data_IF_276265302512
#
_entry.id   IF_276265302512
#
_cell.length_a   1.000
_cell.length_b   1.000
_cell.length_c   1.000
_cell.angle_alpha   90.00
_cell.angle_beta   90.00
_cell.angle_gamma   90.00
#
_symmetry.space_group_name_H-M   'P 1'
#
loop_
_entity.id
_entity.type
_entity.pdbx_description
1 polymer ?
#
# COMPACT_ATOMS: atom_id res chain seq x y z
N UNK A 1 -41.79 16.71 32.77
CA UNK A 1 -40.80 16.02 33.39
C UNK A 1 -39.71 15.44 32.42
N UNK A 2 -38.39 16.01 32.82
CA UNK A 2 -37.31 15.93 31.81
C UNK A 2 -36.83 15.47 33.22
N UNK A 3 -36.57 13.98 33.45
CA UNK A 3 -35.54 13.88 34.65
C UNK A 3 -34.39 14.44 34.39
N UNK A 4 -34.44 14.67 35.45
CA UNK A 4 -33.25 15.02 35.91
C UNK A 4 -32.28 13.78 37.25
N UNK A 5 -31.29 13.32 35.74
CA UNK A 5 -30.44 12.08 36.62
C UNK A 5 -29.08 12.26 35.47
N UNK A 6 -28.60 13.35 34.97
CA UNK A 6 -27.15 13.22 34.22
C UNK A 6 -26.51 13.37 35.80
N UNK A 7 -25.72 12.06 35.74
CA UNK A 7 -24.83 11.93 37.06
C UNK A 7 -23.76 13.02 36.65
N UNK A 8 -23.46 13.72 37.97
CA UNK A 8 -22.24 14.69 38.45
C UNK A 8 -21.08 13.48 38.26
N UNK A 9 -20.25 13.54 37.62
CA UNK A 9 -18.91 12.54 37.39
C UNK A 9 -18.51 13.58 38.81
N UNK A 10 -17.96 12.26 39.45
CA UNK A 10 -17.87 12.59 41.08
C UNK A 10 -16.55 12.53 41.14
N UNK A 11 -15.40 13.18 39.89
CA UNK A 11 -14.19 13.37 40.39
C UNK A 11 -13.82 13.96 41.76
N UNK A 12 -12.41 13.62 42.04
CA UNK A 12 -11.96 14.05 43.42
C UNK A 12 -10.93 15.19 42.69
N UNK A 13 -10.75 16.13 43.09
CA UNK A 13 -9.64 17.33 42.77
C UNK A 13 -8.66 16.96 42.49
N UNK A 14 -7.49 15.78 43.08
CA UNK A 14 -6.37 15.21 42.59
C UNK A 14 -6.89 14.47 41.20
N UNK A 15 -8.23 13.55 40.74
CA UNK A 15 -8.00 13.42 39.42
C UNK A 15 -8.60 14.19 38.42
N UNK A 16 -9.16 15.03 39.14
CA UNK A 16 -9.37 16.68 37.79
C UNK A 16 -8.06 17.06 37.97
N UNK A 17 -7.57 17.56 38.63
CA UNK A 17 -5.42 17.86 38.64
C UNK A 17 -4.73 17.14 37.47
N UNK A 18 -5.04 15.89 37.82
CA UNK A 18 -4.35 14.66 37.07
C UNK A 18 -4.61 14.72 35.80
N UNK A 19 -6.16 14.63 35.06
CA UNK A 19 -6.68 14.67 33.97
C UNK A 19 -6.40 16.30 33.15
N UNK A 20 -6.47 17.39 34.01
CA UNK A 20 -5.99 19.05 33.21
C UNK A 20 -4.34 18.59 33.40
N UNK A 21 -3.58 17.94 33.93
CA UNK A 21 -1.89 18.49 34.06
C UNK A 21 -1.81 17.15 32.75
N UNK A 22 -2.53 16.42 32.53
CA UNK A 22 -2.28 15.43 31.40
C UNK A 22 -2.82 15.86 29.99
N UNK A 23 -3.82 16.88 29.83
CA UNK A 23 -4.30 17.32 28.77
C UNK A 23 -3.55 18.54 28.07
N UNK A 24 -3.38 19.20 29.29
CA UNK A 24 -2.13 20.71 28.96
C UNK A 24 -0.52 20.26 28.49
N UNK A 25 -0.40 20.59 27.30
CA UNK A 25 0.59 19.86 26.76
C UNK A 25 1.68 21.03 26.61
N UNK A 26 1.14 22.69 26.78
CA UNK A 26 1.87 23.54 26.87
C UNK A 26 2.40 24.10 28.80
N UNK A 27 1.96 23.42 29.50
CA UNK A 27 1.99 23.23 30.56
C UNK A 27 1.27 24.88 31.15
N UNK A 28 0.20 25.52 30.72
CA UNK A 28 0.24 26.96 31.15
C UNK A 28 -1.12 26.96 32.07
N UNK A 29 -1.46 25.71 32.08
CA UNK A 29 -2.29 25.89 33.31
C UNK A 29 -3.64 26.21 32.63
N UNK A 30 -4.05 25.97 31.48
CA UNK A 30 -5.62 26.61 30.91
C UNK A 30 -5.50 25.26 29.55
N UNK A 31 -6.56 24.61 29.48
CA UNK A 31 -7.22 23.78 28.45
C UNK A 31 -7.11 25.04 27.25
N UNK A 32 -6.63 24.97 26.40
CA UNK A 32 -7.32 25.41 24.54
C UNK A 32 -7.89 24.59 23.74
N UNK A 33 -8.65 25.66 23.33
CA UNK A 33 -9.40 24.27 22.53
C UNK A 33 -8.87 23.52 21.72
N UNK A 34 -7.82 23.04 21.26
CA UNK A 34 -7.10 22.26 20.53
C UNK A 34 -6.97 20.95 21.52
N UNK A 35 -6.56 21.48 22.57
CA UNK A 35 -5.69 20.48 23.89
C UNK A 35 -7.52 19.89 24.27
N UNK A 36 -8.71 20.44 24.83
CA UNK A 36 -9.44 20.14 24.83
C UNK A 36 -10.13 19.07 23.72
N UNK A 37 -9.92 19.67 22.59
CA UNK A 37 -10.38 19.11 21.60
C UNK A 37 -9.67 17.32 21.72
N UNK A 38 -8.14 17.41 21.35
CA UNK A 38 -7.98 16.16 21.38
C UNK A 38 -7.63 15.39 22.86
N UNK A 39 -8.63 16.18 23.95
CA UNK A 39 -8.55 14.79 25.05
C UNK A 39 -9.80 14.48 24.45
N UNK A 40 -10.75 15.16 24.55
CA UNK A 40 -12.42 14.72 23.86
C UNK A 40 -12.17 13.40 22.64
N UNK A 41 -11.36 13.65 22.09
CA UNK A 41 -11.42 13.02 20.66
C UNK A 41 -10.41 11.59 21.09
N UNK A 42 -9.66 11.80 22.20
CA UNK A 42 -8.73 10.49 22.48
C UNK A 42 -9.56 9.41 22.50
N UNK A 43 -8.46 8.16 21.73
CA UNK A 43 -9.15 6.77 21.69
C UNK A 43 -9.41 6.02 23.24
N UNK A 44 -9.08 6.42 24.19
CA UNK A 44 -9.46 6.07 25.63
C UNK A 44 -10.86 6.71 25.85
N UNK A 45 -11.25 7.56 25.03
CA UNK A 45 -12.58 8.44 25.70
C UNK A 45 -13.47 7.56 24.96
N UNK A 46 -13.87 6.61 24.25
CA UNK A 46 -14.27 6.08 23.14
C UNK A 46 -15.26 4.61 24.01
N UNK A 47 -16.53 4.76 23.72
CA UNK A 47 -16.87 3.76 25.19
C UNK A 47 -17.41 2.67 23.96
N UNK A 48 -17.00 2.21 23.43
CA UNK A 48 -16.70 0.94 22.99
C UNK A 48 -15.32 0.18 22.97
N UNK A 49 -14.73 -0.62 22.87
CA UNK A 49 -13.65 -1.52 22.63
C UNK A 49 -13.23 -1.54 20.84
N UNK A 50 -14.35 -1.58 19.99
CA UNK A 50 -13.63 -1.50 18.29
C UNK A 50 -13.80 -0.07 18.23
N UNK A 51 -13.83 1.02 18.88
CA UNK A 51 -13.92 2.54 18.62
C UNK A 51 -12.67 2.76 18.79
N UNK A 52 -12.25 2.31 20.12
CA UNK A 52 -10.85 2.30 20.60
C UNK A 52 -9.47 1.60 19.62
N UNK A 53 -9.87 0.79 19.17
CA UNK A 53 -8.78 0.19 18.50
C UNK A 53 -9.03 1.09 17.04
N UNK A 54 -10.06 1.21 16.54
CA UNK A 54 -9.95 2.32 15.39
C UNK A 54 -9.59 3.51 15.50
N UNK A 55 -9.65 4.23 16.16
CA UNK A 55 -8.79 5.41 16.55
C UNK A 55 -7.37 5.29 17.09
N UNK A 56 -6.95 4.12 17.71
CA UNK A 56 -5.25 3.93 17.95
C UNK A 56 -4.96 3.24 16.40
N UNK A 57 -5.19 2.80 15.84
CA UNK A 57 -4.77 2.52 14.16
C UNK A 57 -5.09 3.87 13.25
N UNK A 58 -5.87 4.58 13.47
CA UNK A 58 -6.06 5.49 12.97
C UNK A 58 -4.71 7.01 13.27
N UNK A 59 -4.75 7.15 14.55
CA UNK A 59 -3.57 7.86 15.31
C UNK A 59 -2.57 7.39 14.86
N UNK A 60 -2.18 5.79 14.26
CA UNK A 60 -0.83 5.66 14.21
C UNK A 60 -0.18 6.44 13.01
N UNK A 61 -1.58 6.76 11.99
CA UNK A 61 -1.32 7.11 10.52
C UNK A 61 -1.25 8.51 10.33
N UNK A 62 -1.77 9.76 10.96
CA UNK A 62 -2.69 10.57 10.89
C UNK A 62 -1.69 11.52 11.91
N UNK A 63 -1.64 12.90 11.39
CA UNK A 63 -0.76 13.99 11.82
C UNK A 63 -1.83 14.64 13.48
N UNK A 64 -1.17 15.26 14.20
CA UNK A 64 -2.02 15.87 15.42
C UNK A 64 -3.48 16.77 14.97
N UNK A 65 -2.97 17.79 13.82
CA UNK A 65 -3.69 18.12 13.57
C UNK A 65 -4.98 17.84 12.67
N UNK A 66 -4.89 16.37 12.65
CA UNK A 66 -5.81 15.81 11.79
C UNK A 66 -6.55 14.58 12.50
N UNK A 67 -6.41 14.97 14.05
CA UNK A 67 -6.98 14.08 14.64
C UNK A 67 -8.51 14.33 14.71
N UNK A 68 -8.91 15.74 15.48
CA UNK A 68 -10.45 15.82 15.58
C UNK A 68 -11.48 15.77 14.28
N UNK A 69 -10.73 16.05 13.01
CA UNK A 69 -11.60 15.59 11.67
C UNK A 69 -11.23 14.29 11.59
N UNK A 70 -10.54 13.86 11.97
CA UNK A 70 -10.84 12.50 11.57
C UNK A 70 -11.61 11.67 12.36
N UNK A 71 -11.04 11.97 14.05
CA UNK A 71 -12.11 11.25 14.85
C UNK A 71 -13.93 11.10 14.59
N UNK A 72 -14.37 12.33 14.14
CA UNK A 72 -15.11 13.06 14.08
C UNK A 72 -15.91 12.09 12.74
N UNK A 73 -15.33 12.10 11.75
CA UNK A 73 -15.46 11.20 10.85
C UNK A 73 -15.88 9.72 11.43
N UNK A 74 -14.69 9.25 11.86
CA UNK A 74 -15.07 7.66 13.21
C UNK A 74 -15.84 7.43 13.78
N UNK A 75 -16.34 9.09 14.06
CA UNK A 75 -17.78 8.82 14.80
C UNK A 75 -19.12 8.75 14.55
N UNK A 76 -18.77 9.76 13.53
CA UNK A 76 -19.76 9.19 12.27
C UNK A 76 -20.12 8.16 11.45
N UNK A 77 -19.03 7.53 11.32
CA UNK A 77 -18.87 6.42 10.58
C UNK A 77 -19.48 5.05 11.14
N UNK A 78 -20.92 5.04 10.69
CA UNK A 78 -21.80 4.06 10.92
C UNK A 78 -21.21 2.92 9.80
N UNK A 79 -20.18 1.96 9.82
CA UNK A 79 -19.96 0.75 9.40
C UNK A 79 -20.08 0.76 7.73
N UNK A 80 -19.54 2.17 6.81
CA UNK A 80 -20.25 2.37 5.37
C UNK A 80 -19.06 3.38 5.15
N UNK A 81 -18.22 3.58 3.90
CA UNK A 81 -17.80 2.24 3.64
C UNK A 81 -16.48 1.72 4.45
N UNK A 82 -16.60 0.37 4.90
CA UNK A 82 -14.89 -0.02 5.81
C UNK A 82 -14.10 0.19 4.73
N UNK A 83 -12.64 -0.46 5.38
CA UNK A 83 -11.77 -0.30 4.52
C UNK A 83 -11.58 -1.41 3.24
N UNK A 84 -12.89 -0.59 2.45
CA UNK A 84 -13.30 -2.12 1.08
C UNK A 84 -12.46 -2.63 0.35
N UNK A 85 -11.59 -1.90 -0.38
CA UNK A 85 -10.77 -1.70 -1.11
C UNK A 85 -9.64 -2.88 -1.25
N UNK A 86 -8.41 -2.45 -0.04
CA UNK A 86 -7.55 -3.25 0.25
C UNK A 86 -8.06 -4.66 0.82
N UNK A 87 -9.50 -4.63 1.76
CA UNK A 87 -10.05 -6.05 2.14
C UNK A 87 -10.09 -6.76 0.98
N UNK A 88 -10.93 -6.40 0.12
CA UNK A 88 -11.82 -7.05 -1.06
C UNK A 88 -10.39 -7.64 -2.26
N UNK A 89 -9.49 -6.92 -2.24
CA UNK A 89 -8.22 -6.77 -3.44
C UNK A 89 -7.30 -8.15 -2.72
N UNK A 90 -7.33 -8.14 -1.37
CA UNK A 90 -6.67 -9.08 -0.19
C UNK A 90 -7.09 -10.18 -0.49
N UNK A 91 -8.35 -10.67 -0.75
CA UNK A 91 -10.00 -11.55 -0.62
C UNK A 91 -9.56 -12.19 -2.11
N UNK A 92 -9.78 -11.50 -3.13
CA UNK A 92 -9.55 -11.97 -4.47
C UNK A 92 -8.44 -12.64 -4.73
N UNK A 93 -7.21 -11.94 -4.08
CA UNK A 93 -5.75 -12.77 -4.61
C UNK A 93 -5.80 -13.95 -4.02
N UNK A 94 -6.15 -14.28 -2.62
CA UNK A 94 -6.22 -15.33 -1.53
C UNK A 94 -7.16 -16.66 -2.30
N UNK A 95 -8.83 -15.72 -3.37
CA UNK A 95 -9.45 -16.44 -3.90
C UNK A 95 -8.86 -17.28 -4.71
N UNK A 96 -8.57 -16.44 -5.65
CA UNK A 96 -7.50 -17.19 -7.67
C UNK A 96 -6.89 -17.72 -6.56
N UNK A 97 -5.41 -17.66 -5.76
CA UNK A 97 -4.81 -18.81 -5.56
C UNK A 97 -5.33 -20.17 -5.05
N UNK A 98 -6.03 -19.99 -4.04
CA UNK A 98 -6.68 -21.34 -3.62
C UNK A 98 -7.16 -21.82 -4.76
N UNK A 99 -8.08 -21.09 -5.33
CA UNK A 99 -8.45 -22.02 -7.08
C UNK A 99 -7.61 -22.42 -7.28
N UNK A 100 -6.67 -22.04 -8.02
CA UNK A 100 -5.83 -22.33 -8.97
C UNK A 100 -4.83 -23.83 -8.43
N UNK A 101 -4.49 -23.70 -6.98
CA UNK A 101 -4.06 -24.92 -6.33
C UNK A 101 -4.86 -25.72 -5.74
N UNK A 102 -6.47 -25.09 -6.09
CA UNK A 102 -7.17 -26.89 -5.71
C UNK A 102 -7.41 -27.87 -6.03
N UNK A 103 -7.31 -28.97 -5.94
CA UNK A 103 -7.02 -30.07 -6.59
C UNK A 103 -5.89 -30.53 -7.14
N UNK A 104 -4.64 -29.77 -7.40
CA UNK A 104 -3.28 -29.90 -7.74
C UNK A 104 -2.23 -30.50 -6.21
N UNK A 105 -1.27 -31.43 -7.00
CA UNK A 105 -0.48 -32.23 -6.07
C UNK A 105 1.00 -31.24 -6.24
N UNK A 106 0.64 -30.57 -6.34
CA UNK A 106 2.09 -29.72 -6.56
C UNK A 106 1.93 -28.67 -5.16
N UNK A 107 3.62 -28.50 -4.92
CA UNK A 107 4.22 -27.98 -4.16
C UNK A 107 3.51 -26.38 -3.61
N UNK A 108 2.70 -26.13 -2.50
CA UNK A 108 2.19 -24.92 -2.43
C UNK A 108 3.13 -23.93 -1.86
N UNK A 109 4.17 -23.95 -1.24
CA UNK A 109 5.14 -23.17 -0.88
C UNK A 109 5.72 -22.14 -1.83
N UNK A 110 6.12 -23.01 -3.25
CA UNK A 110 6.79 -22.87 -4.45
C UNK A 110 6.19 -22.26 -5.84
N UNK A 111 5.24 -23.32 -5.79
CA UNK A 111 4.70 -23.44 -7.14
C UNK A 111 3.90 -21.87 -7.33
N UNK A 112 4.11 -21.70 -8.84
CA UNK A 112 3.00 -21.02 -9.06
C UNK A 112 1.85 -21.17 -9.57
N UNK A 113 0.44 -20.56 -8.97
CA UNK A 113 -0.66 -20.69 -8.84
C UNK A 113 -0.92 -20.04 -9.87
N UNK A 114 -1.51 -20.53 -10.82
CA UNK A 114 -2.22 -20.00 -12.44
C UNK A 114 -1.22 -19.55 -13.19
N UNK A 115 -0.24 -19.27 -13.19
CA UNK A 115 0.99 -18.97 -14.46
C UNK A 115 0.69 -19.87 -15.46
N UNK A 116 0.66 -21.20 -15.53
CA UNK A 116 0.54 -22.79 -16.95
C UNK A 116 -0.93 -22.83 -16.16
N UNK A 117 -1.83 -22.75 -17.69
CA UNK A 117 -2.63 -23.93 -17.27
C UNK A 117 -2.66 -24.65 -18.36
N UNK A 118 -2.95 -25.76 -18.86
CA UNK A 118 -2.88 -26.59 -19.52
C UNK A 118 -1.67 -26.98 -20.56
N UNK A 119 -0.33 -26.32 -20.17
CA UNK A 119 0.68 -26.38 -20.77
C UNK A 119 0.93 -24.93 -21.58
N UNK A 120 -0.04 -24.19 -21.40
CA UNK A 120 0.52 -22.99 -21.69
C UNK A 120 0.26 -21.04 -20.61
N UNK A 121 0.92 -20.53 -21.18
CA UNK A 121 0.47 -19.19 -20.47
C UNK A 121 -0.71 -18.89 -19.90
N UNK A 122 -0.99 -18.93 -18.67
CA UNK A 122 -2.23 -18.70 -17.75
C UNK A 122 -2.75 -17.13 -18.46
N UNK A 123 -3.89 -17.77 -18.25
CA UNK A 123 -4.64 -16.49 -18.70
C UNK A 123 -4.16 -14.41 -17.70
N UNK A 124 -4.00 -14.84 -16.78
CA UNK A 124 -3.88 -13.68 -15.76
C UNK A 124 -2.30 -12.92 -16.17
N UNK A 125 -1.56 -14.25 -16.22
CA UNK A 125 -0.15 -13.78 -16.36
C UNK A 125 0.34 -12.64 -16.96
N UNK A 126 1.07 -11.98 -16.73
CA UNK A 126 1.83 -10.69 -17.64
C UNK A 126 2.95 -11.70 -18.19
N UNK A 127 2.72 -11.45 -19.57
CA UNK A 127 3.96 -12.12 -20.39
C UNK A 127 4.09 -10.90 -21.60
N UNK A 128 4.67 -10.70 -21.54
CA UNK A 128 5.38 -9.95 -22.71
C UNK A 128 5.10 -9.52 -24.27
N UNK A 129 5.34 -11.24 -24.71
CA UNK A 129 4.75 -11.43 -25.72
C UNK A 129 3.18 -11.30 -26.29
N UNK A 130 2.49 -11.40 -25.04
CA UNK A 130 1.00 -10.92 -25.17
C UNK A 130 0.59 -9.83 -24.39
N UNK A 131 1.20 -8.70 -24.96
CA UNK A 131 0.57 -7.60 -24.16
C UNK A 131 -0.17 -6.97 -24.74
N UNK A 132 -0.63 -7.47 -25.92
CA UNK A 132 -1.94 -7.57 -26.78
C UNK A 132 -3.38 -7.79 -26.24
N UNK A 133 -3.00 -8.67 -25.51
CA UNK A 133 -4.05 -8.70 -23.77
C UNK A 133 -3.88 -7.87 -22.67
N UNK A 134 -4.52 -6.82 -22.84
CA UNK A 134 -4.45 -5.40 -22.15
C UNK A 134 -4.72 -5.78 -20.88
N UNK A 135 -5.37 -6.85 -20.32
CA UNK A 135 -6.28 -7.20 -18.86
C UNK A 135 -4.76 -7.47 -18.44
N UNK A 136 -3.60 -8.15 -18.67
CA UNK A 136 -2.84 -8.77 -18.20
C UNK A 136 -2.11 -7.83 -17.58
N UNK A 137 -1.75 -6.41 -18.14
CA UNK A 137 -1.04 -5.30 -17.19
C UNK A 137 -1.85 -5.48 -16.17
N UNK A 138 -3.22 -5.56 -15.65
CA UNK A 138 -3.77 -5.56 -14.45
C UNK A 138 -3.97 -6.33 -13.94
N UNK A 139 -3.93 -7.76 -14.14
CA UNK A 139 -4.34 -9.22 -13.82
C UNK A 139 -3.55 -10.00 -13.06
N UNK A 140 -2.09 -9.70 -13.72
CA UNK A 140 -0.95 -10.77 -13.04
C UNK A 140 -0.97 -10.58 -11.76
N UNK A 141 -1.73 -9.20 -10.88
CA UNK A 141 -1.77 -8.78 -9.16
C UNK A 141 -2.32 -10.01 -8.53
N UNK A 142 -3.10 -10.64 -9.00
CA UNK A 142 -3.69 -11.90 -8.45
C UNK A 142 -3.04 -13.58 -8.60
N UNK A 143 -2.00 -13.69 -9.46
CA UNK A 143 -0.99 -14.61 -9.66
C UNK A 143 -0.02 -14.45 -8.20
N UNK A 144 -0.18 -15.67 -7.80
CA UNK A 144 1.52 -15.79 -6.72
C UNK A 144 2.52 -16.92 -7.07
N UNK A 145 3.84 -16.90 -6.90
CA UNK A 145 4.60 -18.02 -6.50
C UNK A 145 4.44 -18.44 -5.57
N UNK A 146 3.38 -19.24 -4.87
CA UNK A 146 3.39 -20.17 -3.76
C UNK A 146 3.23 -19.38 -2.75
N UNK A 147 2.56 -19.74 -1.17
CA UNK A 147 2.68 -19.64 -0.23
C UNK A 147 3.21 -18.67 0.54
N UNK A 148 4.73 -18.52 0.00
CA UNK A 148 6.18 -18.12 0.45
C UNK A 148 6.13 -16.36 -0.28
N UNK A 149 5.70 -16.64 -1.21
CA UNK A 149 4.89 -14.69 -1.75
C UNK A 149 3.74 -14.17 -1.78
N UNK A 150 2.92 -15.27 -1.60
CA UNK A 150 1.67 -14.77 -1.25
C UNK A 150 1.24 -14.07 0.31
N UNK A 151 1.80 -15.06 1.22
CA UNK A 151 1.07 -14.96 2.48
C UNK A 151 2.31 -13.36 2.77
N UNK A 152 3.41 -13.16 2.72
CA UNK A 152 4.08 -11.88 3.14
C UNK A 152 3.44 -10.79 2.69
N UNK A 153 2.92 -10.65 1.25
CA UNK A 153 2.42 -9.35 0.67
C UNK A 153 1.09 -9.33 0.91
N UNK A 154 -0.03 -10.34 1.33
CA UNK A 154 -1.03 -10.23 1.64
C UNK A 154 -1.15 -9.66 3.16
N UNK A 155 -0.52 -10.01 4.01
CA UNK A 155 0.23 -9.27 5.52
C UNK A 155 0.44 -7.98 5.53
N UNK A 156 1.37 -7.71 4.70
CA UNK A 156 2.01 -6.01 4.39
C UNK A 156 0.79 -5.70 3.65
N UNK A 157 0.13 -5.62 2.67
CA UNK A 157 -1.41 -5.35 2.28
C UNK A 157 -2.08 -4.73 3.06
N UNK A 158 -2.83 -5.25 4.17
CA UNK A 158 -3.39 -5.43 5.06
C UNK A 158 -2.77 -4.73 5.93
N UNK A 159 -1.64 -4.65 6.63
CA UNK A 159 -1.34 -3.85 8.10
C UNK A 159 -1.15 -2.90 7.13
N UNK A 160 -0.47 -2.08 5.86
CA UNK A 160 -0.21 -0.81 5.68
C UNK A 160 -1.48 -0.34 5.19
N UNK A 161 -1.81 -0.98 4.23
CA UNK A 161 -3.30 -0.87 3.54
C UNK A 161 -4.72 -0.18 4.23
N UNK A 162 -4.80 -1.52 5.25
CA UNK A 162 -6.09 -0.78 5.82
C UNK A 162 -6.26 0.27 6.74
N UNK A 163 -5.24 0.44 7.43
CA UNK A 163 -4.86 2.18 8.12
C UNK A 163 -5.12 3.09 7.11
N UNK A 164 -4.12 3.00 5.94
CA UNK A 164 -4.44 4.31 4.91
C UNK A 164 -5.72 4.39 4.25
N UNK A 165 -6.55 3.29 3.98
CA UNK A 165 -7.69 3.43 3.62
C UNK A 165 -8.62 4.08 4.39
N UNK A 166 -8.47 3.00 5.91
CA UNK A 166 -9.80 3.96 6.88
C UNK A 166 -9.08 5.24 7.49
N UNK A 167 -8.24 5.93 7.23
CA UNK A 167 -8.02 7.81 6.90
C UNK A 167 -8.41 8.05 5.51
N UNK A 168 -7.45 7.88 4.81
CA UNK A 168 -7.55 8.60 3.50
C UNK A 168 -8.94 7.79 2.41
N UNK A 169 -9.50 6.59 2.87
CA UNK A 169 -10.47 6.13 1.67
C UNK A 169 -10.56 5.71 0.55
N UNK A 170 -11.33 4.67 0.22
CA UNK A 170 -10.59 3.87 -0.70
C UNK A 170 -10.92 4.88 -2.09
N UNK A 171 -11.17 5.87 -2.43
CA UNK A 171 -10.99 6.65 -3.64
C UNK A 171 -9.92 7.12 -4.17
N UNK A 172 -8.95 7.71 -2.67
CA UNK A 172 -7.65 7.82 -2.79
C UNK A 172 -6.49 6.68 -3.06
N UNK A 173 -6.96 5.65 -1.71
CA UNK A 173 -5.94 4.72 -1.98
C UNK A 173 -5.98 3.72 -3.12
N UNK A 174 -7.53 3.33 -3.81
CA UNK A 174 -7.88 2.42 -4.85
C UNK A 174 -6.81 3.12 -6.02
N UNK A 175 -7.09 4.50 -6.38
CA UNK A 175 -5.90 4.85 -7.49
C UNK A 175 -4.54 4.62 -7.32
N UNK A 176 -3.97 5.11 -6.08
CA UNK A 176 -2.84 4.67 -5.90
C UNK A 176 -2.19 3.38 -6.25
N UNK A 177 -2.74 2.69 -5.74
CA UNK A 177 -2.20 1.01 -5.63
C UNK A 177 -2.48 0.23 -7.02
N UNK A 178 -3.55 0.30 -7.81
CA UNK A 178 -4.01 -0.06 -9.25
C UNK A 178 -3.15 0.93 -10.12
N UNK A 179 -2.77 2.01 -10.30
CA UNK A 179 -2.08 2.81 -10.86
C UNK A 179 0.04 2.01 -10.61
N UNK A 180 0.16 1.95 -9.99
CA UNK A 180 0.85 1.51 -9.10
C UNK A 180 1.21 -0.14 -10.35
N UNK A 181 0.24 -1.01 -9.69
CA UNK A 181 0.29 -2.23 -10.50
C UNK A 181 0.25 -1.45 -12.23
N UNK A 182 -0.41 -1.14 -12.80
CA UNK A 182 -0.44 -0.92 -14.47
C UNK A 182 0.91 -0.26 -14.99
N UNK A 183 1.52 0.69 -13.65
CA UNK A 183 2.87 1.07 -14.16
C UNK A 183 4.20 0.33 -13.91
N UNK A 184 4.13 -0.79 -13.12
CA UNK A 184 4.44 -2.11 -12.68
C UNK A 184 4.93 -3.01 -13.86
N UNK A 185 3.33 -3.11 -14.75
CA UNK A 185 3.47 -4.13 -16.05
C UNK A 185 4.51 -3.26 -16.77
N UNK A 186 3.92 -1.86 -17.13
CA UNK A 186 4.47 -1.42 -18.21
C UNK A 186 5.75 -0.61 -17.77
N UNK A 187 6.24 -1.16 -16.57
CA UNK A 187 7.92 -0.33 -16.71
C UNK A 187 8.37 -2.02 -16.66
N UNK A 188 8.34 -3.12 -16.22
CA UNK A 188 8.79 -4.43 -16.51
C UNK A 188 8.91 -4.68 -18.13
N UNK A 189 7.71 -4.12 -18.90
CA UNK A 189 7.36 -4.81 -20.00
C UNK A 189 9.43 -3.80 -20.92
N UNK A 190 9.12 -2.72 -20.28
CA UNK A 190 9.83 -1.85 -21.14
C UNK A 190 11.16 -1.76 -20.59
N UNK A 191 11.90 -2.69 -19.60
CA UNK A 191 12.94 -2.41 -19.43
C UNK A 191 13.22 -4.07 -18.83
N UNK A 192 12.36 -4.75 -18.88
CA UNK A 192 12.97 -6.36 -18.26
C UNK A 192 12.09 -7.52 -19.43
N UNK A 193 11.72 -7.41 -20.62
CA UNK A 193 10.93 -8.18 -21.45
C UNK A 193 10.77 -9.68 -21.56
N UNK A 194 12.03 -10.54 -20.97
CA UNK A 194 12.12 -11.34 -21.00
C UNK A 194 11.57 -12.26 -19.65
N UNK A 195 11.12 -11.53 -18.66
CA UNK A 195 10.79 -11.75 -17.74
C UNK A 195 9.08 -12.14 -17.50
N UNK A 196 8.54 -13.44 -16.98
CA UNK A 196 6.67 -13.02 -17.25
C UNK A 196 6.79 -12.06 -15.47
N UNK A 197 5.68 -11.26 -15.21
CA UNK A 197 5.09 -11.04 -14.10
C UNK A 197 3.78 -11.32 -13.37
N UNK A 198 3.93 -11.79 -12.39
CA UNK A 198 3.15 -12.20 -10.96
C UNK A 198 3.42 -10.96 -9.88
N UNK A 199 1.70 -11.35 -8.90
CA UNK A 199 2.20 -10.89 -7.67
C UNK A 199 2.09 -9.66 -7.52
N UNK A 200 1.01 -9.13 -6.25
CA UNK A 200 0.67 -7.73 -5.96
C UNK A 200 1.63 -6.59 -5.48
N UNK A 201 2.76 -7.22 -5.60
CA UNK A 201 4.15 -6.57 -4.92
C UNK A 201 4.31 -4.73 -5.10
N UNK A 202 3.81 -4.85 -6.57
CA UNK A 202 4.05 -3.72 -6.85
C UNK A 202 2.69 -2.64 -6.28
N UNK A 203 1.57 -3.05 -5.74
CA UNK A 203 0.60 -2.44 -5.01
C UNK A 203 1.07 -2.41 -3.31
N UNK A 204 1.74 -3.24 -3.39
CA UNK A 204 2.06 -3.30 -1.67
C UNK A 204 3.39 -2.62 -1.62
N UNK A 205 3.81 -2.18 -2.36
CA UNK A 205 5.38 -0.78 -2.62
C UNK A 205 4.45 0.31 -2.56
N UNK A 206 3.51 0.76 -3.30
CA UNK A 206 2.71 1.77 -3.50
C UNK A 206 2.15 1.84 -2.31
N UNK A 207 1.71 1.46 -1.65
CA UNK A 207 0.96 1.34 0.14
C UNK A 207 2.33 1.76 0.89
N UNK A 208 3.22 1.38 1.17
CA UNK A 208 3.92 1.38 1.95
C UNK A 208 5.03 2.51 1.43
N UNK A 209 5.02 2.88 0.03
CA UNK A 209 5.76 4.24 -0.15
C UNK A 209 4.74 5.77 -0.13
N UNK A 210 3.29 5.59 -0.19
CA UNK A 210 1.94 6.16 0.25
C UNK A 210 2.25 6.63 1.78
N UNK A 211 2.81 5.68 2.70
CA UNK A 211 3.15 6.25 4.37
C UNK A 211 4.49 7.12 3.91
N UNK A 212 5.09 6.94 3.65
CA UNK A 212 6.66 8.15 3.23
C UNK A 212 6.08 9.39 2.91
N UNK A 213 5.40 9.32 1.68
CA UNK A 213 4.63 10.48 1.47
C UNK A 213 3.44 11.37 2.25
N UNK A 214 2.92 10.53 2.87
CA UNK A 214 2.47 11.19 4.54
C UNK A 214 3.08 11.77 5.43
N UNK A 215 4.75 10.91 5.60
CA UNK A 215 5.80 10.67 6.08
C UNK A 215 6.10 12.58 6.26
N UNK A 216 6.22 12.84 4.40
CA UNK A 216 7.20 13.92 4.16
C UNK A 216 6.33 14.86 4.50
N UNK A 217 5.42 14.96 4.09
CA UNK A 217 4.09 16.14 4.06
C UNK A 217 3.77 16.80 5.81
N UNK A 218 3.64 15.52 6.71
CA UNK A 218 3.12 15.52 8.22
C UNK A 218 4.03 15.65 8.98
N UNK A 219 5.90 15.29 8.20
CA UNK A 219 7.09 15.24 9.36
C UNK A 219 7.06 16.23 10.73
N UNK A 220 6.47 17.20 11.03
CA UNK A 220 6.44 18.35 12.25
C UNK A 220 5.73 17.61 13.52
N UNK A 221 4.67 16.74 13.00
CA UNK A 221 3.18 16.55 13.44
C UNK A 221 3.05 14.91 13.91
N UNK A 222 3.84 14.06 13.05
CA UNK A 222 3.57 12.55 12.86
C UNK A 222 4.21 12.25 14.02
N UNK A 223 3.38 11.12 14.67
CA UNK A 223 4.07 10.47 16.25
C UNK A 223 4.50 9.59 15.05
N UNK A 224 5.65 9.09 16.31
CA UNK A 224 6.71 7.92 15.86
C UNK A 224 8.02 7.80 14.95
N UNK A 225 7.36 8.90 13.88
CA UNK A 225 8.19 9.34 12.58
C UNK A 225 9.35 8.70 12.25
N UNK A 226 10.49 8.35 13.17
CA UNK A 226 11.61 8.07 12.70
C UNK A 226 12.03 6.35 13.11
N UNK A 227 10.45 5.95 13.64
CA UNK A 227 10.59 4.37 13.87
C UNK A 227 10.42 3.99 12.94
N UNK A 228 8.67 4.97 12.22
CA UNK A 228 8.11 4.54 10.76
C UNK A 228 9.23 4.37 9.62
N UNK A 229 10.20 5.47 9.86
CA UNK A 229 10.92 5.28 9.01
C UNK A 229 12.24 4.41 8.96
N UNK A 230 12.71 4.16 10.03
CA UNK A 230 13.61 3.13 10.57
C UNK A 230 12.64 1.97 9.52
N UNK A 231 11.32 1.37 10.14
CA UNK A 231 11.10 0.37 9.88
C UNK A 231 10.38 0.30 8.40
N UNK A 232 10.31 1.19 7.37
CA UNK A 232 10.02 1.24 6.13
C UNK A 232 11.34 0.90 5.73
N UNK A 233 12.46 1.41 5.96
CA UNK A 233 13.62 1.22 5.86
C UNK A 233 14.02 0.19 5.73
N UNK A 234 13.99 -0.30 6.49
CA UNK A 234 14.34 -1.68 6.82
C UNK A 234 13.57 -2.76 6.28
N UNK A 235 12.47 -2.74 5.70
CA UNK A 235 11.28 -3.44 4.88
C UNK A 235 12.33 -3.22 3.44
N UNK A 236 12.46 -1.73 3.02
CA UNK A 236 13.10 -1.94 1.43
C UNK A 236 14.61 -2.72 2.00
N UNK A 237 15.44 -2.41 2.72
CA UNK A 237 16.66 -3.42 3.02
C UNK A 237 16.38 -4.68 2.39
N UNK A 238 15.36 -5.35 3.59
CA UNK A 238 15.06 -6.30 3.57
C UNK A 238 14.95 -7.28 2.49
N UNK A 239 13.61 -6.70 1.89
CA UNK A 239 13.07 -7.13 0.62
C UNK A 239 14.40 -6.93 -0.80
N UNK A 240 14.83 -5.70 -0.63
CA UNK A 240 15.92 -5.69 -1.84
C UNK A 240 17.03 -6.33 -1.61
N UNK A 241 17.44 -6.75 -0.51
CA UNK A 241 18.87 -7.65 0.00
C UNK A 241 18.24 -9.28 -0.44
N UNK A 242 16.83 -9.49 -0.24
CA UNK A 242 15.85 -11.06 -0.40
C UNK A 242 16.30 -11.05 -1.81
N UNK A 243 15.99 -9.74 -2.37
CA UNK A 243 15.71 -9.96 -4.07
C UNK A 243 16.99 -10.28 -4.61
N UNK A 244 18.02 -9.13 -4.27
CA UNK A 244 19.13 -10.00 -4.89
C UNK A 244 19.96 -10.88 -4.40
N UNK A 245 19.69 -11.51 -3.37
CA UNK A 245 20.33 -13.07 -3.01
C UNK A 245 19.67 -13.83 -3.71
N UNK A 246 18.37 -13.71 -3.85
CA UNK A 246 17.70 -14.76 -5.11
C UNK A 246 17.93 -14.25 -6.43
N UNK A 247 18.29 -13.12 -7.00
CA UNK A 247 19.16 -13.23 -8.66
C UNK A 247 20.44 -13.93 -8.20
N UNK A 248 21.36 -13.40 -7.57
CA UNK A 248 22.84 -14.24 -6.80
C UNK A 248 22.99 -16.02 -6.72
N UNK A 249 21.56 -16.60 -6.21
CA UNK A 249 21.67 -18.01 -5.74
C UNK A 249 20.50 -18.61 -6.35
N UNK A 250 19.31 -18.41 -6.88
CA UNK A 250 18.35 -18.65 -7.78
C UNK A 250 18.56 -19.36 -8.71
N UNK A 251 18.03 -20.01 -9.57
CA UNK A 251 18.11 -20.29 -10.97
C UNK A 251 17.36 -19.03 -11.33
N UNK A 252 17.46 -18.94 -13.23
CA UNK A 252 17.59 -17.46 -13.54
C UNK A 252 15.79 -17.40 -13.81
N UNK A 253 15.06 -18.34 -13.78
CA UNK A 253 14.07 -18.36 -14.26
C UNK A 253 12.77 -18.07 -13.26
N UNK A 254 13.19 -17.63 -11.92
CA UNK A 254 12.51 -18.04 -10.93
C UNK A 254 12.61 -16.34 -10.64
N UNK A 255 12.71 -15.18 -10.88
CA UNK A 255 12.94 -14.34 -10.85
C UNK A 255 12.26 -13.39 -10.54
N UNK A 256 11.78 -13.01 -9.33
CA UNK A 256 10.89 -11.50 -8.96
C UNK A 256 11.36 -10.47 -9.58
N UNK A 257 10.26 -9.17 -10.62
CA UNK A 257 10.89 -8.41 -10.79
C UNK A 257 10.90 -6.98 -9.81
N UNK A 258 11.80 -6.83 -9.81
CA UNK A 258 12.87 -5.36 -9.44
C UNK A 258 12.01 -4.24 -9.49
N UNK A 259 11.45 -4.00 -11.20
CA UNK A 259 10.86 -3.39 -11.96
C UNK A 259 9.66 -2.99 -11.20
N UNK A 260 8.74 -3.54 -11.17
CA UNK A 260 7.71 -3.58 -10.67
C UNK A 260 7.49 -2.84 -9.59
N UNK A 261 8.57 -3.37 -8.64
CA UNK A 261 8.77 -2.80 -7.13
C UNK A 261 9.15 -1.24 -6.95
N UNK A 262 10.06 -0.66 -8.08
CA UNK A 262 10.27 0.39 -8.20
C UNK A 262 9.22 1.32 -8.53
N UNK A 263 8.35 0.60 -9.61
CA UNK A 263 7.24 1.03 -10.39
C UNK A 263 6.09 1.65 -9.31
N UNK A 264 5.70 0.54 -8.53
CA UNK A 264 5.21 0.98 -7.17
C UNK A 264 5.65 1.65 -6.17
N UNK A 265 6.64 1.85 -5.71
CA UNK A 265 7.33 2.71 -4.71
C UNK A 265 7.43 4.01 -5.27
N UNK A 266 7.55 4.29 -6.43
CA UNK A 266 7.72 5.89 -7.41
C UNK A 266 5.81 6.00 -7.22
N UNK A 267 5.49 4.89 -7.67
CA UNK A 267 3.86 5.60 -7.76
C UNK A 267 2.91 6.09 -6.31
N UNK A 268 3.59 5.15 -5.45
CA UNK A 268 3.01 5.51 -3.98
C UNK A 268 3.63 7.17 -3.73
N UNK A 269 5.34 6.90 -3.34
CA UNK A 269 5.53 7.98 -3.56
C UNK A 269 5.15 9.44 -4.15
N UNK A 270 5.07 9.67 -5.33
CA UNK A 270 4.57 10.71 -6.10
C UNK A 270 2.75 11.15 -6.04
N UNK A 271 2.18 9.76 -6.39
CA UNK A 271 0.50 10.28 -6.21
C UNK A 271 0.20 10.12 -4.79
N UNK A 272 0.95 9.67 -3.84
CA UNK A 272 0.63 9.76 -2.04
C UNK A 272 0.79 11.07 -1.63
N UNK A 273 1.97 11.99 -2.33
CA UNK A 273 1.99 13.46 -1.98
C UNK A 273 0.85 13.80 -2.61
N UNK A 274 0.52 13.34 -3.72
CA UNK A 274 -0.85 14.53 -4.30
C UNK A 274 -2.22 13.61 -4.16
N UNK A 275 -2.48 12.43 -4.04
CA UNK A 275 -3.77 11.89 -3.54
C UNK A 275 -4.22 12.27 -2.34
N UNK A 276 -2.79 11.60 -0.73
CA UNK A 276 -3.25 11.73 0.31
C UNK A 276 -3.96 12.96 0.87
N UNK A 277 -4.91 12.95 1.69
CA UNK A 277 -5.36 14.14 2.66
C UNK A 277 -4.57 14.65 3.01
N UNK A 278 -4.52 16.51 3.08
CA UNK A 278 -4.00 16.96 3.99
C UNK A 278 -4.76 17.86 4.38
N UNK A 279 -4.91 18.21 5.70
CA UNK A 279 -6.12 19.57 6.00
C UNK A 279 -5.15 20.59 5.95
N UNK A 280 -4.24 21.30 6.17
CA UNK A 280 -3.26 22.67 5.84
C UNK A 280 -2.18 22.33 5.04
N UNK A 281 -2.73 22.71 3.85
CA UNK A 281 -1.91 22.50 2.53
C UNK A 281 -1.32 23.84 2.97
N UNK A 282 0.14 23.66 2.89
CA UNK A 282 0.82 25.40 2.74
C UNK A 282 1.18 25.30 0.97
N UNK A 283 1.88 26.58 0.75
CA UNK A 283 2.20 26.72 -0.19
C UNK A 283 3.39 25.72 -0.90
N UNK A 284 4.29 25.60 -0.31
CA UNK A 284 5.19 24.63 -1.05
C UNK A 284 4.29 23.15 -1.33
N UNK A 285 4.12 22.87 0.04
CA UNK A 285 3.22 21.34 -0.24
C UNK A 285 2.56 21.51 -1.38
N UNK A 286 1.68 22.62 -1.48
CA UNK A 286 0.91 22.76 -3.43
C UNK A 286 1.94 22.69 -4.42
N UNK A 287 2.96 23.25 -4.43
CA UNK A 287 4.46 23.23 -5.66
C UNK A 287 4.85 21.88 -5.78
N UNK A 288 5.11 21.32 -4.20
CA UNK A 288 5.25 19.65 -4.63
C UNK A 288 4.49 18.81 -5.11
N UNK A 289 2.88 19.21 -4.82
CA UNK A 289 1.83 18.11 -5.21
C UNK A 289 2.13 18.15 -6.95
N UNK A 290 2.09 19.42 -7.41
CA UNK A 290 2.28 19.67 -9.05
C UNK A 290 3.36 19.43 -9.54
N UNK A 291 4.38 19.40 -8.48
CA UNK A 291 5.86 18.96 -8.96
C UNK A 291 5.52 17.42 -9.36
N UNK A 292 5.01 16.49 -8.60
CA UNK A 292 4.77 15.60 -8.36
C UNK A 292 3.79 14.66 -9.11
N UNK A 293 2.94 15.42 -9.42
CA UNK A 293 2.22 15.04 -10.65
C UNK A 293 2.44 14.95 -12.11
N UNK A 294 3.39 16.40 -12.07
CA UNK A 294 3.81 16.56 -13.28
C UNK A 294 4.86 15.53 -14.00
N UNK A 295 5.64 15.29 -12.40
CA UNK A 295 6.81 13.83 -12.80
C UNK A 295 6.11 12.47 -13.21
N UNK A 296 4.97 12.14 -12.68
CA UNK A 296 4.46 11.41 -12.50
C UNK A 296 3.63 10.92 -13.97
N UNK A 297 3.25 12.28 -14.23
CA UNK A 297 2.52 11.55 -16.02
C UNK A 297 3.46 11.82 -16.84
N UNK A 298 4.78 12.40 -16.36
CA UNK A 298 5.66 12.43 -17.87
C UNK A 298 6.57 10.75 -17.72
N UNK A 299 6.81 10.52 -16.36
CA UNK A 299 7.08 9.01 -16.28
C UNK A 299 6.58 8.21 -17.12
N UNK A 300 4.73 8.34 -17.24
CA UNK A 300 3.41 7.43 -17.20
C UNK A 300 3.91 7.77 -18.63
N UNK A 301 3.67 8.57 -19.54
CA UNK A 301 3.57 8.93 -20.92
C UNK A 301 4.77 8.36 -21.13
N UNK A 302 6.08 8.18 -20.66
CA UNK A 302 7.00 8.16 -21.25
C UNK A 302 7.25 6.27 -21.54
N UNK A 303 6.78 5.82 -20.55
CA UNK A 303 6.57 4.35 -20.20
C UNK A 303 6.06 3.53 -21.05
N UNK A 304 4.38 4.53 -21.45
CA UNK A 304 3.68 3.93 -22.70
C UNK A 304 3.86 3.88 -24.06
N UNK A 305 4.47 5.51 -24.39
CA UNK A 305 5.85 5.49 -25.67
C UNK A 305 6.72 4.58 -25.83
N UNK A 306 7.47 4.03 -24.55
CA UNK A 306 8.16 2.89 -24.86
C UNK A 306 7.78 1.53 -24.94
N UNK A 307 6.50 1.27 -24.25
CA UNK A 307 5.83 0.41 -24.34
C UNK A 307 4.99 0.21 -25.62
N UNK A 308 4.56 1.31 -26.42
CA UNK A 308 4.35 0.96 -27.60
C UNK A 308 5.16 1.01 -28.65
N UNK A 309 6.67 1.39 -28.71
CA UNK A 309 7.81 1.29 -29.54
C UNK A 309 8.73 -0.17 -29.47
N UNK A 310 8.71 -0.37 -28.24
CA UNK A 310 9.36 -0.97 -27.70
C UNK A 310 8.52 -3.12 -28.31
N UNK A 311 9.92 -3.69 -29.20
CA UNK A 311 9.29 -5.37 -29.36
C UNK A 311 9.12 -6.03 -28.27
N UNK A 312 8.46 -7.01 -28.45
CA UNK A 312 8.68 -7.87 -27.10
C UNK A 312 9.90 -9.05 -26.70
N UNK A 313 9.85 -9.28 -28.09
CA UNK A 313 11.41 -10.09 -28.08
C UNK A 313 12.41 -9.29 -28.04
N UNK A 314 12.80 -7.63 -27.66
CA UNK A 314 13.74 -6.84 -27.51
C UNK A 314 14.57 -7.80 -26.27
N UNK A 315 15.88 -7.46 -26.61
CA UNK A 315 16.70 -7.61 -25.10
C UNK A 315 16.69 -7.03 -23.82
N UNK A 316 16.63 -7.32 -23.48
CA UNK A 316 16.37 -6.46 -21.81
C UNK A 316 17.39 -5.15 -21.79
N UNK A 317 17.09 -4.08 -21.27
CA UNK A 317 18.48 -3.09 -21.34
C UNK A 317 19.35 -3.53 -20.61
N UNK A 318 19.40 -4.44 -19.60
CA UNK A 318 20.42 -4.85 -19.31
C UNK A 318 20.92 -6.23 -19.13
N UNK A 319 21.78 -6.79 -19.42
CA UNK A 319 21.96 -7.97 -19.82
C UNK A 319 21.60 -9.11 -18.87
N UNK A 320 20.93 -10.01 -19.59
CA UNK A 320 20.47 -11.40 -18.77
C UNK A 320 20.17 -12.10 -19.64
N UNK A 321 21.05 -12.45 -20.27
CA UNK A 321 20.39 -13.43 -21.70
C UNK A 321 20.64 -15.04 -21.22
N UNK A 322 19.76 -15.82 -20.28
CA UNK A 322 19.68 -17.47 -20.34
C UNK A 322 18.29 -17.93 -20.30
N UNK A 323 17.02 -17.43 -19.89
CA UNK A 323 16.14 -17.91 -20.09
C UNK A 323 15.15 -18.10 -20.99
N UNK A 324 15.69 -18.33 -22.34
CA UNK A 324 15.20 -18.38 -23.81
C UNK A 324 14.74 -20.24 -24.14
N UNK A 325 15.39 -20.86 -23.06
CA UNK A 325 15.29 -22.27 -24.00
C UNK A 325 13.72 -22.97 -23.13
N UNK A 326 12.85 -22.29 -22.33
CA UNK A 326 11.60 -23.49 -21.78
C UNK A 326 10.54 -23.04 -22.84
N UNK A 327 10.42 -21.36 -23.24
CA UNK A 327 9.31 -20.98 -23.70
C UNK A 327 9.05 -21.36 -25.20
N UNK A 328 10.18 -21.95 -25.91
CA UNK A 328 10.58 -21.95 -27.28
C UNK A 328 9.65 -23.78 -27.54
N UNK A 329 9.96 -24.40 -26.46
CA UNK A 329 9.49 -25.80 -26.48
C UNK A 329 8.09 -26.27 -26.37
N UNK A 330 7.36 -25.07 -25.84
CA UNK A 330 5.82 -25.02 -25.63
C UNK A 330 4.62 -24.16 -26.84
N UNK A 331 5.64 -23.46 -27.69
CA UNK A 331 5.34 -23.14 -29.07
C UNK A 331 5.48 -23.65 -30.40
N UNK A 332 6.33 -24.86 -30.47
CA UNK A 332 6.39 -25.87 -31.93
C UNK A 332 4.60 -27.14 -31.44
#
# INVERSE_FOLDING_TARGET
MLSENRRQVGLNDHQILTLLDRADADHNGVLDLEEFSLLITSARAQPSRARRVLYSVADSVIAKSERPTVHSYINEYNCLPPPIFVIMISLAQILVFVGYMHGKHEDSMSHCAGCWVHGRIGPLLFAPPLRHQVWRFFTYQFLHQGLLHLVPNVAFQLLVGVPLELVHKMWRIAPIYLLAVILGALLQYTLDPSVYLVGCSAGVYALITAHLSNLIINWAEMPFRLIRLIVISTYFILDIGSAVYRRLQTDECDRVSYTAHIAGAVTGLLMGIALLYNLKVLKWERALMIASLSVYLIILIFVIIMAIFVEPFSRPVWDTTRCISEADSYFE
#
